data_IF_053863526216
#
_entry.id   IF_053863526216
#
_cell.length_a   1.000
_cell.length_b   1.000
_cell.length_c   1.000
_cell.angle_alpha   90.00
_cell.angle_beta   90.00
_cell.angle_gamma   90.00
#
_symmetry.space_group_name_H-M   'P 1'
#
loop_
_entity.id
_entity.type
_entity.pdbx_description
1 polymer ?
#
# COMPACT_ATOMS: atom_id res chain seq x y z
N UNK A 1 -7.35 -8.12 -3.98
CA UNK A 1 -7.28 -6.86 -4.80
C UNK A 1 -7.18 -6.54 -5.82
N UNK A 2 -8.07 -7.48 -6.92
CA UNK A 2 -8.56 -7.31 -8.24
C UNK A 2 -9.56 -6.42 -8.46
N UNK A 3 -10.18 -5.83 -7.41
CA UNK A 3 -11.79 -4.97 -7.75
C UNK A 3 -11.25 -3.26 -8.44
N UNK A 4 -12.15 -3.50 -9.48
CA UNK A 4 -11.93 -2.34 -10.32
C UNK A 4 -12.92 -1.62 -10.30
N UNK A 5 -13.38 0.08 -9.57
CA UNK A 5 -14.50 0.66 -10.27
C UNK A 5 -13.99 1.80 -11.87
N UNK A 6 -14.86 1.54 -12.50
CA UNK A 6 -15.08 2.05 -13.73
C UNK A 6 -16.41 3.30 -13.67
N UNK A 7 -16.29 4.41 -14.17
CA UNK A 7 -17.77 4.84 -14.71
C UNK A 7 -17.73 4.25 -16.52
N UNK A 8 -18.88 3.93 -16.92
CA UNK A 8 -18.86 3.67 -18.13
C UNK A 8 -20.66 4.07 -18.80
N UNK A 9 -20.59 4.52 -20.18
CA UNK A 9 -21.91 3.89 -20.68
C UNK A 9 -22.71 3.06 -20.53
N UNK A 10 -24.48 3.89 -20.56
CA UNK A 10 -25.05 2.86 -20.10
C UNK A 10 -25.18 1.53 -20.30
N UNK A 11 -25.53 1.97 -21.88
CA UNK A 11 -25.45 0.80 -22.81
C UNK A 11 -24.11 0.05 -23.17
N UNK A 12 -23.21 0.02 -22.21
CA UNK A 12 -21.51 -0.67 -22.35
C UNK A 12 -21.97 -1.94 -22.03
N UNK A 13 -21.61 -3.00 -22.56
CA UNK A 13 -21.40 -4.22 -22.61
C UNK A 13 -20.66 -5.04 -21.40
N UNK A 14 -21.35 -5.84 -20.52
CA UNK A 14 -20.71 -6.65 -19.52
C UNK A 14 -20.42 -7.64 -19.79
N UNK A 15 -18.74 -7.22 -18.76
CA UNK A 15 -17.75 -8.59 -18.70
C UNK A 15 -18.13 -9.34 -18.08
N UNK A 16 -17.61 -10.98 -17.98
CA UNK A 16 -17.08 -11.98 -17.36
C UNK A 16 -17.49 -11.66 -15.57
N UNK A 17 -16.88 -10.86 -15.08
CA UNK A 17 -16.80 -10.65 -13.61
C UNK A 17 -17.03 -8.85 -13.27
N UNK A 18 -18.00 -8.18 -13.97
CA UNK A 18 -18.36 -6.93 -13.34
C UNK A 18 -19.63 -7.80 -12.44
N UNK A 19 -19.70 -7.17 -11.12
CA UNK A 19 -20.61 -8.02 -10.11
C UNK A 19 -21.62 -7.09 -9.99
N UNK A 20 -21.88 -5.64 -10.02
CA UNK A 20 -22.77 -4.53 -9.53
C UNK A 20 -22.65 -3.74 -10.80
N UNK A 21 -23.55 -3.09 -11.10
CA UNK A 21 -23.75 -1.31 -11.37
C UNK A 21 -24.35 -0.55 -10.88
N UNK A 22 -24.27 0.32 -10.72
CA UNK A 22 -25.00 1.87 -9.79
C UNK A 22 -25.09 2.49 -10.88
N UNK A 23 -26.54 2.53 -11.72
CA UNK A 23 -27.05 3.21 -12.51
C UNK A 23 -27.42 4.38 -11.92
N UNK A 24 -26.41 5.95 -12.94
CA UNK A 24 -26.94 7.37 -12.65
C UNK A 24 -28.38 8.05 -13.56
N UNK A 25 -28.39 8.89 -13.47
CA UNK A 25 -29.81 9.76 -14.15
C UNK A 25 -28.75 10.22 -15.39
N UNK A 26 -27.67 10.45 -15.43
CA UNK A 26 -26.66 11.24 -16.60
C UNK A 26 -26.50 10.30 -17.76
N UNK A 27 -27.22 8.76 -17.67
CA UNK A 27 -26.49 7.94 -18.91
C UNK A 27 -25.26 7.52 -18.51
N UNK A 28 -24.76 7.26 -17.50
CA UNK A 28 -23.44 6.95 -16.81
C UNK A 28 -23.89 5.53 -16.10
N UNK A 29 -23.36 4.69 -15.89
CA UNK A 29 -23.26 3.88 -14.74
C UNK A 29 -21.73 3.36 -14.13
N UNK A 30 -21.43 3.50 -13.05
CA UNK A 30 -20.73 3.25 -12.17
C UNK A 30 -20.22 1.47 -11.58
N UNK A 31 -19.53 0.63 -12.45
CA UNK A 31 -19.54 -0.64 -12.51
C UNK A 31 -18.50 -0.78 -11.88
N UNK A 32 -18.17 -2.41 -10.79
CA UNK A 32 -17.42 -2.96 -10.28
C UNK A 32 -17.43 -4.35 -11.10
N UNK A 33 -15.94 -4.24 -10.99
CA UNK A 33 -15.25 -5.82 -11.63
C UNK A 33 -13.99 -6.31 -10.37
N UNK A 34 -14.55 -7.10 -10.06
CA UNK A 34 -13.68 -8.06 -8.98
C UNK A 34 -13.33 -9.62 -9.60
N UNK A 35 -12.23 -10.02 -10.51
CA UNK A 35 -12.21 -11.23 -10.92
C UNK A 35 -11.76 -12.22 -9.82
N UNK A 36 -11.35 -11.89 -8.60
CA UNK A 36 -11.67 -12.89 -7.37
C UNK A 36 -12.46 -12.73 -6.35
N UNK A 37 -13.47 -12.01 -6.27
CA UNK A 37 -14.32 -11.74 -5.65
C UNK A 37 -14.10 -11.27 -4.13
N UNK A 38 -13.03 -10.51 -4.09
CA UNK A 38 -12.51 -10.56 -2.76
C UNK A 38 -12.84 -8.77 -2.07
N UNK A 39 -12.95 -8.00 -2.74
CA UNK A 39 -13.76 -6.74 -2.82
C UNK A 39 -14.84 -6.64 -1.81
N UNK A 40 -15.71 -6.22 -1.64
CA UNK A 40 -16.97 -5.94 -0.59
C UNK A 40 -18.09 -4.31 -1.18
N UNK A 41 -18.92 -4.78 -1.08
CA UNK A 41 -20.25 -3.44 -1.13
C UNK A 41 -21.23 -3.98 0.04
N UNK A 42 -20.83 -2.48 1.37
CA UNK A 42 -21.91 -2.86 2.07
C UNK A 42 -22.53 -1.43 2.24
N UNK A 43 -23.51 -1.50 3.11
CA UNK A 43 -24.13 -0.47 3.23
C UNK A 43 -24.36 -0.02 5.08
N UNK A 44 -24.04 0.91 5.32
CA UNK A 44 -24.22 1.64 7.22
C UNK A 44 -25.14 2.74 6.61
N UNK A 45 -25.49 2.84 7.85
CA UNK A 45 -26.53 4.46 8.32
C UNK A 45 -25.53 5.49 8.79
N UNK A 46 -24.39 4.69 9.76
CA UNK A 46 -23.47 5.50 10.27
C UNK A 46 -21.72 5.03 10.17
N UNK A 47 -21.44 6.18 9.58
CA UNK A 47 -19.95 5.42 9.20
C UNK A 47 -18.81 5.48 10.66
N UNK A 48 -19.05 5.78 11.20
CA UNK A 48 -18.28 6.12 12.92
C UNK A 48 -18.47 5.24 13.65
N UNK A 49 -19.99 4.49 13.58
CA UNK A 49 -20.18 3.05 14.20
C UNK A 49 -19.59 2.36 13.65
N UNK A 50 -19.26 2.05 12.28
CA UNK A 50 -19.03 0.54 11.23
C UNK A 50 -17.93 -0.29 11.76
N UNK A 51 -17.89 -1.55 12.12
CA UNK A 51 -16.72 -2.28 12.83
C UNK A 51 -15.72 -2.25 11.86
N UNK A 52 -15.56 -2.29 10.76
CA UNK A 52 -14.19 -2.36 9.67
C UNK A 52 -13.55 -0.71 9.94
N UNK A 53 -14.36 0.16 10.20
CA UNK A 53 -13.41 1.21 10.41
C UNK A 53 -13.07 1.61 12.04
N UNK A 54 -13.57 1.16 12.83
CA UNK A 54 -13.35 1.46 14.62
C UNK A 54 -11.97 0.82 14.78
N UNK A 55 -11.39 0.13 14.15
CA UNK A 55 -9.74 -0.40 14.41
C UNK A 55 -8.93 0.27 13.49
N UNK A 56 -9.13 1.14 12.61
CA UNK A 56 -7.93 1.63 11.65
C UNK A 56 -6.89 2.36 12.55
N UNK A 57 -6.03 2.80 12.28
CA UNK A 57 -4.95 3.56 12.15
C UNK A 57 -4.99 4.81 11.71
N UNK A 58 -3.98 5.91 11.90
CA UNK A 58 -4.23 7.23 11.20
C UNK A 58 -3.93 6.88 9.76
N UNK A 59 -4.65 7.78 8.58
CA UNK A 59 -4.47 8.06 7.65
C UNK A 59 -2.64 8.69 7.79
N UNK A 60 -1.89 7.90 6.40
CA UNK A 60 -0.93 8.19 6.60
C UNK A 60 -0.12 9.45 5.85
N UNK A 61 -1.26 10.73 5.78
CA UNK A 61 -0.96 11.28 4.73
C UNK A 61 -1.26 12.94 6.10
N UNK A 62 -1.77 12.37 7.14
CA UNK A 62 -2.39 13.21 7.94
C UNK A 62 -1.08 14.02 9.14
N UNK A 63 -1.34 14.78 9.83
CA UNK A 63 -0.56 14.70 10.99
C UNK A 63 -0.85 14.28 12.21
N UNK A 64 -1.24 13.35 12.13
CA UNK A 64 -1.69 12.47 12.82
C UNK A 64 -0.97 11.14 13.08
N UNK A 65 -0.44 11.01 12.02
CA UNK A 65 0.58 9.96 11.63
C UNK A 65 2.15 10.71 11.48
N UNK A 66 2.21 10.70 12.74
CA UNK A 66 4.00 11.38 12.81
C UNK A 66 5.02 10.61 13.89
N UNK A 67 6.23 11.20 13.57
CA UNK A 67 7.12 10.03 14.26
C UNK A 67 7.06 9.59 15.81
N UNK A 68 6.04 10.65 16.27
CA UNK A 68 6.28 10.07 17.96
C UNK A 68 5.14 9.35 17.87
N UNK A 69 3.95 9.43 17.47
CA UNK A 69 3.08 8.19 17.35
C UNK A 69 3.56 6.88 16.80
N UNK A 70 4.58 6.68 15.62
CA UNK A 70 5.11 5.77 15.41
C UNK A 70 6.01 5.33 15.89
N UNK A 71 6.52 5.99 17.00
CA UNK A 71 7.75 5.31 17.96
C UNK A 71 7.22 5.10 19.04
N UNK A 72 5.77 5.67 19.79
CA UNK A 72 5.21 5.41 20.67
C UNK A 72 4.46 3.90 20.15
N UNK A 73 3.53 3.68 19.05
CA UNK A 73 3.08 2.42 18.44
C UNK A 73 4.24 1.16 18.33
N UNK A 74 5.34 1.48 18.40
CA UNK A 74 6.21 0.37 18.30
C UNK A 74 7.03 0.02 19.52
N UNK A 75 6.88 0.34 20.78
CA UNK A 75 6.72 -0.23 21.87
C UNK A 75 6.44 -1.20 22.26
N UNK A 76 7.00 -1.70 22.81
CA UNK A 76 6.62 -3.43 23.03
C UNK A 76 5.93 -4.46 22.17
N UNK A 77 6.48 -4.06 21.04
CA UNK A 77 6.30 -4.74 19.97
C UNK A 77 7.48 -5.76 19.30
N UNK A 78 7.10 -7.16 19.56
CA UNK A 78 8.24 -8.11 18.98
C UNK A 78 8.27 -8.45 17.42
N UNK A 79 7.38 -7.89 16.61
CA UNK A 79 6.96 -7.99 15.58
C UNK A 79 8.24 -7.35 14.32
N UNK A 80 7.79 -7.66 13.36
CA UNK A 80 8.66 -7.45 12.06
C UNK A 80 8.20 -5.83 11.69
N UNK A 81 9.31 -5.48 11.28
CA UNK A 81 9.12 -3.88 11.12
C UNK A 81 8.27 -3.91 10.14
N UNK A 82 8.30 -4.58 8.49
CA UNK A 82 7.67 -4.81 7.57
C UNK A 82 5.96 -5.16 8.31
N UNK A 83 5.84 -5.81 9.01
CA UNK A 83 4.33 -6.80 8.84
C UNK A 83 3.70 -5.90 10.03
N UNK A 84 4.78 -5.13 10.78
CA UNK A 84 3.57 -3.62 11.77
C UNK A 84 3.58 -2.88 10.90
N UNK A 85 4.05 -1.95 9.99
CA UNK A 85 3.79 -1.02 9.12
C UNK A 85 2.42 -1.60 8.41
N UNK A 86 2.38 -2.33 7.40
CA UNK A 86 1.36 -3.16 6.95
C UNK A 86 0.32 -3.87 7.58
N UNK A 87 0.01 -3.58 8.83
CA UNK A 87 -0.84 -3.67 10.69
C UNK A 87 -1.94 -2.37 9.78
N UNK A 88 -3.14 -2.18 9.32
CA UNK A 88 -4.54 -1.24 9.32
C UNK A 88 -4.45 -0.46 10.62
N UNK A 89 -4.13 -1.23 11.70
CA UNK A 89 -4.42 -0.52 13.06
C UNK A 89 -3.09 0.02 13.72
N UNK A 90 -1.84 -0.25 12.69
CA UNK A 90 -1.04 0.83 12.68
C UNK A 90 -0.82 1.98 11.91
N UNK A 91 -1.13 2.04 10.91
CA UNK A 91 -1.21 3.02 9.85
C UNK A 91 -1.88 2.53 8.59
N UNK A 92 -2.54 3.22 8.30
CA UNK A 92 -3.35 2.55 6.54
C UNK A 92 -3.30 3.04 5.75
N UNK A 93 -3.62 2.01 4.57
CA UNK A 93 -2.78 2.60 3.35
C UNK A 93 -1.24 2.03 3.23
N UNK A 94 -1.14 1.65 3.72
CA UNK A 94 0.83 1.09 3.47
C UNK A 94 0.81 -0.54 3.45
N UNK A 95 0.32 -0.32 1.61
CA UNK A 95 0.34 -2.00 1.37
C UNK A 95 1.85 -2.16 1.28
N UNK A 96 1.78 -3.53 0.63
CA UNK A 96 2.65 -4.43 0.56
C UNK A 96 3.85 -3.77 -0.27
N UNK A 97 4.17 -2.85 -1.58
CA UNK A 97 4.51 -2.16 -2.26
C UNK A 97 5.19 -0.81 -1.91
N UNK A 98 4.34 -0.16 -1.23
CA UNK A 98 4.79 0.82 -0.68
C UNK A 98 5.74 0.74 0.86
N UNK A 99 5.10 -0.55 1.64
CA UNK A 99 6.11 -1.02 2.96
C UNK A 99 7.51 -1.20 2.29
N UNK A 100 7.73 -1.84 0.92
CA UNK A 100 8.97 -2.35 0.74
C UNK A 100 9.80 -1.19 0.28
N UNK A 101 9.66 -0.33 -0.47
CA UNK A 101 10.13 0.99 -1.12
C UNK A 101 10.33 1.76 0.22
N UNK A 102 9.72 2.51 0.80
CA UNK A 102 9.80 2.77 2.29
C UNK A 102 10.90 2.84 2.82
N UNK A 103 10.98 1.28 3.36
CA UNK A 103 12.18 0.34 4.14
C UNK A 103 13.50 0.38 3.07
N UNK A 104 13.15 0.39 2.26
CA UNK A 104 14.64 0.37 1.07
C UNK A 104 15.30 2.18 1.31
N UNK A 105 13.92 3.07 0.97
CA UNK A 105 14.47 4.50 1.08
C UNK A 105 15.34 4.92 2.52
N UNK A 106 14.55 4.13 3.61
CA UNK A 106 15.13 4.57 4.63
C UNK A 106 16.57 3.79 5.20
N UNK A 107 16.75 2.28 4.41
CA UNK A 107 17.95 1.19 4.68
C UNK A 107 17.87 0.79 5.79
N UNK A 108 16.87 0.64 6.11
CA UNK A 108 15.66 -0.41 7.35
C UNK A 108 15.19 -1.71 6.83
N UNK A 109 16.35 -2.97 7.43
CA UNK A 109 15.77 -4.15 6.99
C UNK A 109 14.45 -4.81 7.25
N UNK A 110 13.85 -5.41 6.42
CA UNK A 110 12.21 -5.38 6.83
C UNK A 110 11.96 -6.49 7.97
N UNK A 111 12.79 -7.01 8.44
CA UNK A 111 12.92 -8.40 9.53
C UNK A 111 13.38 -7.63 11.21
N UNK A 112 13.75 -5.79 11.04
CA UNK A 112 14.62 -5.62 12.20
C UNK A 112 12.95 -5.69 13.09
N UNK A 113 13.37 -5.93 14.05
CA UNK A 113 12.36 -5.67 15.55
C UNK A 113 12.00 -4.19 15.37
N UNK A 114 10.72 -3.99 15.45
CA UNK A 114 9.85 -2.54 15.51
C UNK A 114 10.56 -2.23 16.98
N UNK A 115 10.89 -2.74 17.83
CA UNK A 115 11.20 -2.47 19.07
C UNK A 115 12.39 -1.91 19.27
N UNK A 116 13.30 -2.18 18.45
CA UNK A 116 14.78 -1.51 18.27
C UNK A 116 14.64 -0.43 17.11
N UNK A 117 13.53 -0.26 16.69
CA UNK A 117 13.03 1.77 15.77
C UNK A 117 13.61 2.69 16.86
N UNK A 118 15.02 3.40 16.41
CA UNK A 118 15.06 4.54 17.41
C UNK A 118 14.12 6.02 17.27
N UNK A 119 13.90 7.29 17.52
CA UNK A 119 13.37 7.82 16.97
C UNK A 119 13.77 8.93 15.87
N UNK A 120 14.82 8.98 15.12
CA UNK A 120 15.35 9.23 14.34
C UNK A 120 14.95 8.21 13.15
N UNK A 121 15.04 7.11 13.28
CA UNK A 121 14.66 6.19 12.44
C UNK A 121 12.93 6.27 11.93
N UNK A 122 12.18 6.45 13.40
CA UNK A 122 10.48 6.74 13.13
C UNK A 122 10.67 8.06 12.15
N UNK A 123 11.26 9.20 12.39
CA UNK A 123 11.20 10.01 11.49
C UNK A 123 10.89 10.18 10.62
N UNK A 124 12.04 9.42 9.69
CA UNK A 124 13.35 9.54 8.41
C UNK A 124 11.95 8.57 8.03
N UNK A 125 11.17 7.28 8.73
CA UNK A 125 10.41 6.34 8.18
C UNK A 125 9.24 6.74 7.85
N UNK A 126 8.32 8.33 8.51
CA UNK A 126 7.49 8.62 8.50
C UNK A 126 7.74 9.59 7.47
N UNK A 127 8.13 10.19 7.18
CA UNK A 127 8.80 11.46 5.78
C UNK A 127 9.09 10.45 5.18
N UNK A 128 9.26 9.25 4.57
CA UNK A 128 9.78 8.61 3.42
C UNK A 128 8.73 8.04 2.75
N UNK A 129 7.28 7.45 4.01
CA UNK A 129 5.71 6.79 3.63
C UNK A 129 5.31 8.26 3.19
N UNK A 130 5.17 9.27 3.81
CA UNK A 130 4.42 10.09 3.65
C UNK A 130 4.80 10.91 2.04
N UNK A 131 5.97 10.80 1.49
CA UNK A 131 6.67 10.74 0.14
C UNK A 131 6.18 10.04 -0.62
N UNK A 132 6.44 8.73 -0.36
CA UNK A 132 6.47 7.45 -1.34
C UNK A 132 4.95 7.59 -2.06
N UNK A 133 4.08 7.60 -0.67
CA UNK A 133 2.24 7.69 -1.43
C UNK A 133 2.04 8.80 -1.65
N UNK A 134 2.48 9.88 -1.40
CA UNK A 134 2.07 11.31 -1.80
C UNK A 134 2.39 10.95 -3.92
N UNK A 135 3.96 10.84 -4.11
CA UNK A 135 4.25 10.79 -5.02
C UNK A 135 3.39 9.20 -6.34
N UNK A 136 3.43 8.31 -5.45
CA UNK A 136 2.30 7.20 -5.87
C UNK A 136 0.84 8.19 -6.51
N UNK A 137 0.27 9.00 -5.46
CA UNK A 137 -0.92 9.49 -5.92
C UNK A 137 -0.78 10.21 -6.77
N UNK A 138 0.26 11.29 -7.43
CA UNK A 138 0.59 12.09 -7.94
C UNK A 138 0.60 11.33 -9.51
N UNK A 139 1.39 10.44 -9.20
CA UNK A 139 1.34 9.27 -10.50
C UNK A 139 -0.12 8.72 -11.03
N UNK A 140 -0.60 8.59 -10.10
CA UNK A 140 -2.25 7.74 -10.65
C UNK A 140 -2.15 6.54 -10.00
N UNK A 141 -1.24 6.10 -8.70
CA UNK A 141 -0.90 4.78 -8.23
C UNK A 141 0.08 3.77 -9.00
N UNK A 142 -0.01 3.04 -8.44
CA UNK A 142 1.03 1.73 -9.05
C UNK A 142 0.39 0.58 -9.50
N UNK A 143 0.20 0.80 -11.52
CA UNK A 143 -0.08 -0.38 -11.97
C UNK A 143 0.84 -1.17 -12.33
N UNK A 144 0.43 -2.13 -11.51
CA UNK A 144 1.97 -3.41 -11.35
C UNK A 144 1.02 -4.74 -12.35
N UNK A 145 -0.61 -4.74 -11.79
CA UNK A 145 -0.91 -5.56 -13.13
C UNK A 145 -2.21 -5.57 -13.50
N UNK A 146 -3.31 -4.95 -12.89
CA UNK A 146 -4.93 -4.80 -12.93
C UNK A 146 -5.41 -3.37 -12.36
N UNK A 147 -4.45 -1.97 -11.93
CA UNK A 147 -5.14 -1.20 -11.82
C UNK A 147 -5.18 0.06 -12.51
N UNK A 148 -6.61 -0.20 -13.09
CA UNK A 148 -7.22 1.16 -13.82
C UNK A 148 -7.83 2.13 -13.20
N UNK A 149 -7.58 3.20 -14.03
CA UNK A 149 -7.89 4.38 -13.51
C UNK A 149 -9.62 4.49 -13.47
N UNK A 150 -10.65 5.55 -12.62
CA UNK A 150 -11.98 5.26 -12.98
C UNK A 150 -12.71 5.76 -14.63
N UNK A 151 -11.57 6.37 -15.30
CA UNK A 151 -11.72 6.31 -16.69
C UNK A 151 -11.50 5.36 -17.86
N UNK A 152 -11.00 4.27 -17.08
CA UNK A 152 -10.47 3.02 -17.50
C UNK A 152 -9.04 2.74 -18.08
N UNK A 153 -8.31 3.77 -18.47
CA UNK A 153 -6.84 3.83 -18.71
C UNK A 153 -5.99 2.97 -17.71
N UNK A 154 -4.85 2.55 -18.30
CA UNK A 154 -3.84 1.70 -17.11
C UNK A 154 -3.44 3.38 -15.97
N UNK A 155 -2.97 3.28 -15.21
CA UNK A 155 -2.05 4.53 -14.56
C UNK A 155 -1.10 4.45 -15.18
N UNK A 156 -0.70 6.16 -15.70
CA UNK A 156 -0.06 6.35 -16.57
C UNK A 156 1.68 6.16 -16.80
N UNK A 157 2.39 5.63 -15.28
CA UNK A 157 2.96 5.57 -15.17
C UNK A 157 3.47 4.42 -14.62
N UNK A 158 4.49 3.03 -14.91
CA UNK A 158 4.43 2.22 -13.77
C UNK A 158 5.60 2.80 -13.18
N UNK A 159 5.18 3.24 -12.01
CA UNK A 159 6.37 3.86 -11.11
C UNK A 159 7.38 3.03 -11.02
N UNK A 160 8.95 4.09 -11.03
CA UNK A 160 9.83 3.07 -10.87
C UNK A 160 9.78 2.55 -9.66
N UNK A 161 9.84 1.41 -9.01
CA UNK A 161 9.89 0.53 -7.82
C UNK A 161 11.28 0.52 -8.42
N UNK A 162 12.19 0.58 -6.76
CA UNK A 162 13.22 0.24 -6.41
C UNK A 162 13.50 -0.99 -6.09
N UNK A 163 12.97 -1.76 -5.34
CA UNK A 163 13.30 -3.02 -4.72
C UNK A 163 11.92 -3.57 -5.28
N UNK A 164 10.44 -3.50 -5.04
CA UNK A 164 9.20 -4.17 -5.64
C UNK A 164 9.32 -5.19 -6.46
N UNK A 165 9.12 -6.46 -6.59
CA UNK A 165 9.40 -7.09 -7.85
C UNK A 165 10.48 -7.04 -8.71
N UNK A 166 11.72 -6.68 -8.03
CA UNK A 166 12.95 -6.34 -8.81
C UNK A 166 13.97 -7.55 -8.23
N UNK A 167 13.49 -8.76 -7.76
CA UNK A 167 14.37 -9.91 -6.90
C UNK A 167 15.44 -10.37 -7.97
N UNK A 168 16.85 -10.37 -7.75
CA UNK A 168 17.82 -10.69 -8.71
C UNK A 168 18.30 -9.69 -9.73
N UNK A 169 17.48 -8.37 -9.43
CA UNK A 169 18.31 -7.44 -10.22
C UNK A 169 19.15 -6.71 -9.54
N UNK A 170 19.68 -5.54 -9.93
CA UNK A 170 20.92 -5.01 -8.98
C UNK A 170 20.26 -3.92 -8.20
N UNK A 171 20.83 -3.50 -6.98
CA UNK A 171 20.29 -2.69 -6.00
C UNK A 171 20.38 -1.19 -7.02
N UNK A 172 19.94 -0.16 -7.11
CA UNK A 172 19.93 1.00 -7.87
C UNK A 172 21.03 2.03 -6.76
N UNK A 173 20.90 1.75 -5.89
CA UNK A 173 21.81 2.49 -5.05
C UNK A 173 23.26 1.63 -5.07
N UNK A 174 23.55 0.57 -4.84
CA UNK A 174 24.75 -0.30 -4.45
C UNK A 174 25.29 -1.23 -5.15
N UNK A 175 24.53 -1.54 -6.89
CA UNK A 175 24.47 -2.95 -7.82
C UNK A 175 24.16 -4.38 -7.00
N UNK A 176 24.17 -4.67 -5.64
CA UNK A 176 24.02 -5.46 -4.80
C UNK A 176 22.74 -6.38 -5.70
N UNK A 177 22.69 -7.58 -5.64
CA UNK A 177 21.38 -8.03 -5.93
C UNK A 177 20.20 -8.12 -5.24
N UNK A 178 18.98 -7.57 -5.15
CA UNK A 178 18.09 -7.46 -4.60
C UNK A 178 17.14 -8.68 -3.84
N UNK A 179 17.16 -9.33 -2.86
CA UNK A 179 16.98 -10.24 -2.24
C UNK A 179 15.13 -10.47 -1.88
N UNK A 180 14.77 -11.37 -1.52
CA UNK A 180 13.57 -11.66 -1.37
C UNK A 180 13.66 -13.08 -0.40
N UNK A 181 12.32 -12.34 0.61
CA UNK A 181 12.09 -13.17 1.76
C UNK A 181 10.56 -12.98 1.85
N UNK A 182 10.29 -13.92 2.42
CA UNK A 182 8.54 -14.10 3.01
C UNK A 182 8.57 -13.62 4.15
N UNK A 183 7.79 -12.91 4.60
CA UNK A 183 7.25 -12.12 5.74
C UNK A 183 5.83 -12.14 6.28
N UNK A 184 5.50 -12.40 7.09
CA UNK A 184 3.69 -12.59 7.09
C UNK A 184 3.06 -13.34 6.02
N UNK A 185 3.07 -14.07 5.06
CA UNK A 185 2.70 -14.66 4.13
C UNK A 185 2.84 -13.32 2.97
N UNK A 186 3.55 -12.42 2.78
CA UNK A 186 3.98 -12.19 1.58
C UNK A 186 5.27 -11.73 1.64
N UNK A 187 5.45 -11.82 0.29
CA UNK A 187 6.79 -11.90 -0.28
C UNK A 187 7.17 -10.23 -0.60
N UNK A 188 8.44 -9.83 0.48
CA UNK A 188 9.47 -8.82 1.15
C UNK A 188 10.68 -8.60 -0.31
N UNK A 189 10.76 -7.42 -0.46
CA UNK A 189 11.79 -7.23 -1.51
C UNK A 189 13.22 -6.35 -1.06
N UNK A 190 15.11 -6.58 -0.96
CA UNK A 190 15.04 -5.68 0.08
C UNK A 190 16.46 -5.71 -0.55
N UNK A 191 17.56 -4.83 -0.35
CA UNK A 191 18.44 -5.04 -0.98
C UNK A 191 19.37 -5.39 0.34
N UNK A 192 20.21 -6.29 0.65
CA UNK A 192 21.16 -7.36 1.93
C UNK A 192 22.51 -6.28 2.06
N UNK A 193 22.66 -5.37 1.24
CA UNK A 193 23.96 -4.41 1.15
C UNK A 193 23.43 -3.08 1.96
N UNK A 194 22.44 -2.09 1.68
CA UNK A 194 21.47 -1.05 1.77
C UNK A 194 20.98 -1.55 3.02
N UNK A 195 20.27 -2.82 3.26
CA UNK A 195 19.10 -2.91 4.23
C UNK A 195 20.00 -3.78 5.12
N UNK A 196 21.12 -3.23 6.26
CA UNK A 196 21.52 -4.51 6.71
C UNK A 196 20.92 -5.11 8.18
N UNK A 197 20.95 -6.59 8.31
CA UNK A 197 19.98 -6.74 9.96
C UNK A 197 21.27 -6.49 11.18
N UNK A 198 20.42 -5.47 11.28
CA UNK A 198 20.75 -4.45 13.07
C UNK A 198 20.19 -5.37 13.91
#
# INVERSE_FOLDING_TARGET
>A
MSGTVRIVPHDSPIDKHDHLDIVMNNGKLLRYNDPRRFGAWLWTKKLDEFHLFLKLGPEPLSDEFNADYLFKKSRKKMTALKTFLMDNAVVVGVGNIYANESLFLCSLHPMKLVANLTRNQCERLVDTIKSVLAKAIEQGGTTLKDFLQPDGRPGYFAQELLVYGNKDKPCPRCGTKIESLIIGQRNSFYCPMCQKKS
#
